data_IF_311359831889
#
_entry.id   IF_311359831889
#
_cell.length_a   1.000
_cell.length_b   1.000
_cell.length_c   1.000
_cell.angle_alpha   90.00
_cell.angle_beta   90.00
_cell.angle_gamma   90.00
#
_symmetry.space_group_name_H-M   'P 1'
#
loop_
_entity.id
_entity.type
_entity.pdbx_description
1 polymer ?
#
# COMPACT_ATOMS: atom_id res chain seq x y z
N UNK A 1 -27.14 -24.80 22.34
CA UNK A 1 -27.34 -26.02 22.09
C UNK A 1 -26.21 -26.63 20.95
N UNK A 2 -25.22 -26.91 21.62
CA UNK A 2 -24.04 -27.78 20.91
C UNK A 2 -22.36 -27.67 21.24
N UNK A 3 -21.69 -28.53 22.05
CA UNK A 3 -21.02 -28.36 22.67
C UNK A 3 -20.33 -29.74 21.99
N UNK A 4 -19.09 -29.66 21.64
CA UNK A 4 -18.12 -30.80 21.51
C UNK A 4 -16.69 -30.58 21.49
N UNK A 5 -16.34 -31.18 22.43
CA UNK A 5 -14.92 -31.03 23.10
C UNK A 5 -13.98 -31.79 22.02
N UNK A 6 -13.17 -31.57 21.94
CA UNK A 6 -11.98 -33.23 21.72
C UNK A 6 -10.54 -32.41 22.14
N UNK A 7 -10.33 -32.75 23.31
CA UNK A 7 -9.03 -33.37 23.95
C UNK A 7 -7.99 -34.17 23.33
N UNK A 8 -7.07 -33.74 22.90
CA UNK A 8 -6.15 -35.36 22.32
C UNK A 8 -4.59 -34.31 22.78
N UNK A 9 -3.97 -35.21 23.94
CA UNK A 9 -2.54 -35.06 24.24
C UNK A 9 -1.66 -35.93 22.91
N UNK A 10 -0.38 -35.12 22.86
CA UNK A 10 0.45 -35.73 21.37
C UNK A 10 1.83 -35.63 22.23
N UNK A 11 2.39 -36.32 22.50
CA UNK A 11 3.98 -36.62 23.11
C UNK A 11 4.58 -35.97 21.95
N UNK A 12 5.76 -35.55 22.37
CA UNK A 12 7.09 -34.79 21.91
C UNK A 12 7.98 -35.95 21.53
N UNK A 13 7.75 -35.83 20.20
CA UNK A 13 8.89 -36.72 19.26
C UNK A 13 9.87 -35.52 18.66
N UNK A 14 10.75 -35.33 19.19
CA UNK A 14 11.81 -34.80 18.04
C UNK A 14 11.68 -35.52 17.12
N UNK A 15 11.48 -35.20 15.71
CA UNK A 15 10.99 -35.52 14.80
C UNK A 15 12.81 -35.05 14.35
N UNK A 16 13.48 -35.64 14.06
CA UNK A 16 15.13 -35.31 13.04
C UNK A 16 14.73 -34.23 11.99
N UNK A 17 15.59 -33.31 11.75
CA UNK A 17 15.09 -32.44 11.25
C UNK A 17 15.09 -33.31 9.53
N UNK A 18 14.07 -33.29 8.71
CA UNK A 18 14.62 -33.61 7.03
C UNK A 18 16.42 -33.27 6.76
N UNK A 19 16.92 -34.44 6.36
CA UNK A 19 18.26 -34.18 6.36
C UNK A 19 18.34 -32.79 4.78
N UNK A 20 17.86 -33.31 4.13
CA UNK A 20 17.57 -31.96 3.27
C UNK A 20 17.52 -30.72 3.56
N UNK A 21 17.41 -30.35 4.99
CA UNK A 21 17.55 -28.76 5.52
C UNK A 21 18.81 -28.90 6.18
N UNK A 22 19.29 -29.66 6.71
CA UNK A 22 20.73 -29.72 7.02
C UNK A 22 21.54 -29.03 5.98
N UNK A 23 21.68 -29.96 5.12
CA UNK A 23 22.52 -29.83 4.09
C UNK A 23 22.37 -28.51 3.05
N UNK A 24 21.53 -27.97 3.06
CA UNK A 24 21.16 -26.27 2.83
C UNK A 24 22.07 -25.29 3.41
N UNK A 25 21.53 -25.41 4.93
CA UNK A 25 22.22 -24.68 6.24
C UNK A 25 23.88 -24.76 5.64
N UNK A 26 24.38 -25.36 5.63
CA UNK A 26 26.14 -25.99 4.94
C UNK A 26 26.37 -25.03 3.56
N UNK A 27 25.17 -25.40 2.69
CA UNK A 27 25.07 -24.92 1.16
C UNK A 27 25.20 -22.68 1.41
N UNK A 28 24.56 -22.63 2.65
CA UNK A 28 24.43 -20.85 3.16
C UNK A 28 25.61 -20.62 3.32
N UNK A 29 26.43 -21.48 4.52
CA UNK A 29 27.56 -21.07 5.81
C UNK A 29 28.87 -20.91 4.14
N UNK A 30 28.81 -21.68 3.14
CA UNK A 30 30.24 -22.07 2.31
C UNK A 30 29.89 -20.62 1.54
N UNK A 31 28.36 -19.75 1.03
CA UNK A 31 28.39 -19.13 0.66
C UNK A 31 28.60 -18.03 0.75
N UNK A 32 28.63 -17.75 2.45
CA UNK A 32 29.02 -16.65 3.55
C UNK A 32 30.70 -16.31 3.39
N UNK A 33 31.20 -17.95 3.58
CA UNK A 33 32.94 -17.59 3.29
C UNK A 33 33.39 -17.29 2.14
N UNK A 34 33.11 -17.74 0.57
CA UNK A 34 33.08 -17.54 -1.09
C UNK A 34 32.58 -15.65 -0.63
N UNK A 35 31.29 -14.97 0.10
CA UNK A 35 31.40 -13.46 0.18
C UNK A 35 32.37 -12.79 0.61
N UNK A 36 32.50 -13.62 1.81
CA UNK A 36 33.62 -13.06 3.25
C UNK A 36 35.54 -12.90 2.21
N UNK A 37 35.17 -13.55 1.57
CA UNK A 37 36.71 -14.12 1.06
C UNK A 37 36.82 -13.28 -0.50
N UNK A 38 35.89 -13.59 -1.50
CA UNK A 38 35.71 -13.53 -2.80
C UNK A 38 35.43 -11.87 -2.99
N UNK A 39 34.51 -11.39 -2.42
CA UNK A 39 33.53 -10.15 -2.22
C UNK A 39 32.89 -10.44 -3.47
N UNK A 40 32.49 -11.68 -4.24
CA UNK A 40 31.05 -11.58 -5.00
C UNK A 40 30.41 -13.18 -4.64
N UNK A 41 29.50 -13.32 -4.67
CA UNK A 41 28.57 -14.61 -4.84
C UNK A 41 29.15 -15.07 -5.94
N UNK A 42 29.88 -16.60 -6.04
CA UNK A 42 29.63 -17.60 -6.81
C UNK A 42 28.63 -17.78 -7.47
N UNK A 43 28.12 -18.30 -9.15
CA UNK A 43 26.92 -18.87 -9.65
C UNK A 43 25.99 -19.96 -8.90
N UNK A 44 27.14 -20.98 -8.20
CA UNK A 44 26.34 -21.65 -6.91
C UNK A 44 25.56 -20.75 -5.95
N UNK A 45 25.84 -20.02 -5.57
CA UNK A 45 25.32 -19.31 -4.76
C UNK A 45 24.41 -18.53 -4.73
N UNK A 46 24.60 -18.01 -6.24
CA UNK A 46 23.37 -16.51 -7.04
C UNK A 46 21.80 -18.23 -7.50
N UNK A 47 22.17 -19.08 -7.14
CA UNK A 47 21.49 -20.38 -7.91
C UNK A 47 20.73 -20.92 -7.04
N UNK A 48 20.63 -20.59 -5.54
CA UNK A 48 20.23 -20.86 -4.29
C UNK A 48 19.46 -19.69 -3.91
N UNK A 49 19.62 -18.56 -4.26
CA UNK A 49 18.31 -17.31 -4.17
C UNK A 49 17.78 -16.91 -6.01
N UNK A 50 17.64 -18.04 -6.83
CA UNK A 50 16.85 -17.95 -7.99
C UNK A 50 15.41 -18.64 -7.46
N UNK A 51 14.68 -18.59 -8.67
CA UNK A 51 13.51 -19.02 -8.61
C UNK A 51 13.74 -20.51 -8.72
N UNK A 52 13.41 -21.38 -8.02
CA UNK A 52 13.05 -22.74 -8.00
C UNK A 52 14.44 -23.15 -7.27
N UNK A 53 15.17 -22.52 -6.63
CA UNK A 53 17.01 -22.53 -5.94
C UNK A 53 16.70 -23.12 -4.59
N UNK A 54 15.41 -23.42 -4.07
CA UNK A 54 15.44 -24.15 -2.88
C UNK A 54 15.43 -23.05 -1.63
N UNK A 55 15.83 -21.76 -1.59
CA UNK A 55 16.15 -20.98 -0.30
C UNK A 55 15.39 -19.64 -0.79
N UNK A 56 13.97 -19.41 -0.05
CA UNK A 56 13.33 -18.38 -0.43
C UNK A 56 13.91 -17.21 0.50
N UNK A 57 14.29 -16.16 0.31
CA UNK A 57 15.45 -15.05 1.22
C UNK A 57 13.96 -14.54 2.03
N UNK A 58 12.85 -14.03 1.05
CA UNK A 58 11.98 -13.31 2.11
C UNK A 58 11.15 -14.01 2.05
N UNK A 59 10.09 -14.28 3.06
CA UNK A 59 9.24 -14.86 3.78
C UNK A 59 7.80 -14.38 3.79
N UNK A 60 8.23 -13.08 3.65
CA UNK A 60 6.71 -12.06 3.76
C UNK A 60 7.11 -10.55 3.74
N UNK A 61 6.06 -10.15 2.77
CA UNK A 61 5.90 -8.27 2.82
C UNK A 61 4.90 -7.89 3.27
N UNK A 62 5.28 -6.67 4.55
CA UNK A 62 4.17 -6.11 4.64
C UNK A 62 4.94 -4.71 4.14
N UNK A 63 3.06 -3.73 3.44
CA UNK A 63 3.35 -2.78 3.31
C UNK A 63 2.47 -2.02 4.10
N UNK A 64 2.99 -0.96 4.67
CA UNK A 64 2.33 0.25 5.85
C UNK A 64 1.14 0.71 5.30
N UNK A 65 1.53 1.92 5.01
CA UNK A 65 0.35 3.35 4.59
C UNK A 65 1.31 3.27 2.47
N UNK A 66 0.00 3.01 1.87
CA UNK A 66 0.53 3.11 0.36
C UNK A 66 -0.19 4.34 0.00
N UNK A 67 0.76 4.82 -1.19
CA UNK A 67 -0.43 6.19 -1.47
C UNK A 67 0.33 6.03 -3.17
N UNK A 68 -1.09 5.98 -3.71
CA UNK A 68 -1.24 6.08 -5.69
C UNK A 68 -1.25 7.21 -6.14
N UNK A 69 -0.54 7.64 -7.01
CA UNK A 69 -1.02 8.87 -7.43
C UNK A 69 -1.04 8.91 -8.97
N UNK A 70 -2.74 8.84 -9.49
CA UNK A 70 -3.29 8.97 -11.34
C UNK A 70 -3.19 10.50 -11.49
N UNK A 71 -2.60 11.39 -10.66
CA UNK A 71 -2.63 12.47 -11.66
C UNK A 71 -1.59 13.04 -12.90
N UNK A 72 -0.67 11.54 -13.03
CA UNK A 72 0.15 11.81 -13.93
C UNK A 72 -1.00 11.75 -15.52
N UNK A 73 -0.80 12.90 -16.45
CA UNK A 73 -1.59 12.98 -17.73
C UNK A 73 -1.28 11.48 -18.61
N UNK A 74 0.00 10.41 -18.04
CA UNK A 74 0.02 9.15 -18.84
C UNK A 74 -1.41 8.36 -18.28
N UNK A 75 -1.99 7.26 -18.75
CA UNK A 75 -2.60 6.36 -17.57
C UNK A 75 -1.99 5.11 -17.43
N UNK A 76 -1.04 4.78 -17.87
CA UNK A 76 -0.15 4.07 -17.82
C UNK A 76 0.93 3.97 -16.73
N UNK A 77 0.94 5.00 -16.47
CA UNK A 77 2.01 5.28 -15.58
C UNK A 77 1.25 6.32 -14.05
N UNK A 78 1.42 5.26 -12.92
CA UNK A 78 0.64 5.29 -11.94
C UNK A 78 2.22 5.85 -10.59
N UNK A 79 2.18 6.70 -10.10
CA UNK A 79 2.83 6.98 -9.05
C UNK A 79 2.68 6.00 -7.78
N UNK A 80 3.60 5.59 -7.29
CA UNK A 80 3.47 4.47 -5.63
C UNK A 80 4.75 5.31 -4.91
N UNK A 81 4.08 5.28 -3.56
CA UNK A 81 5.12 5.67 -2.70
C UNK A 81 4.46 5.03 -0.97
N UNK A 82 5.61 4.42 0.04
CA UNK A 82 5.15 3.89 0.78
C UNK A 82 6.39 3.89 1.64
N UNK A 83 6.19 4.93 2.93
CA UNK A 83 7.29 5.42 3.89
C UNK A 83 6.92 4.30 4.69
N UNK A 84 6.45 2.80 4.68
CA UNK A 84 6.88 1.63 5.69
C UNK A 84 6.95 0.57 4.64
N UNK A 85 7.82 -0.37 4.48
CA UNK A 85 7.83 -1.44 4.05
C UNK A 85 8.76 -2.76 4.88
N UNK A 86 7.89 -3.54 5.52
CA UNK A 86 8.66 -4.50 5.78
C UNK A 86 8.99 -5.62 5.16
N UNK A 87 10.25 -6.02 5.13
CA UNK A 87 10.29 -7.48 4.62
C UNK A 87 11.17 -8.56 5.52
N UNK A 88 10.02 -9.65 5.73
CA UNK A 88 10.66 -10.69 6.40
C UNK A 88 11.65 -11.37 5.80
N UNK A 89 12.76 -11.77 6.33
CA UNK A 89 13.71 -12.66 6.28
C UNK A 89 13.74 -13.70 6.65
N UNK A 90 14.61 -14.70 5.87
CA UNK A 90 14.93 -15.83 6.38
C UNK A 90 15.73 -16.13 7.54
N UNK A 91 15.96 -16.16 8.72
CA UNK A 91 16.36 -16.39 9.91
C UNK A 91 17.71 -16.75 10.31
N UNK A 92 18.42 -15.93 11.13
CA UNK A 92 19.97 -16.68 10.58
C UNK A 92 20.72 -16.04 9.51
N UNK A 93 20.66 -15.01 8.80
CA UNK A 93 21.16 -14.22 8.10
C UNK A 93 21.72 -12.79 8.59
N UNK A 94 23.08 -13.10 9.19
CA UNK A 94 23.99 -11.48 9.63
C UNK A 94 23.88 -10.35 8.57
N UNK A 95 22.83 -10.51 7.77
CA UNK A 95 23.78 -9.00 6.68
C UNK A 95 23.24 -8.01 7.48
N UNK A 96 24.57 -7.29 7.45
CA UNK A 96 24.32 -5.45 7.79
C UNK A 96 23.74 -4.51 6.64
N UNK A 97 22.62 -4.88 5.79
CA UNK A 97 21.82 -4.42 4.83
C UNK A 97 21.80 -3.09 5.16
N UNK A 98 22.05 -1.92 4.38
CA UNK A 98 21.99 -0.75 4.46
C UNK A 98 21.65 -0.05 3.67
N UNK A 99 21.68 -0.48 2.50
CA UNK A 99 20.58 0.38 0.91
C UNK A 99 20.04 -1.17 0.38
N UNK A 100 18.34 -0.79 -0.05
CA UNK A 100 18.13 -1.76 -0.68
C UNK A 100 17.81 -1.48 -2.22
N UNK A 101 17.37 -1.98 -3.42
CA UNK A 101 16.95 -1.61 -4.28
C UNK A 101 15.83 -2.55 -4.67
N UNK A 102 14.64 -2.89 -5.61
CA UNK A 102 13.85 -3.62 -5.68
C UNK A 102 13.53 -3.15 -7.29
N UNK A 103 13.31 -4.59 -8.08
CA UNK A 103 12.63 -4.47 -9.34
C UNK A 103 11.55 -5.68 -8.90
N UNK A 104 10.30 -4.79 -8.83
CA UNK A 104 8.86 -5.63 -8.20
C UNK A 104 8.00 -5.74 -9.86
N UNK A 105 7.47 -7.31 -9.76
CA UNK A 105 6.25 -6.82 -10.78
C UNK A 105 5.09 -7.35 -9.92
N UNK A 106 3.67 -6.76 -9.93
CA UNK A 106 2.64 -7.01 -9.23
C UNK A 106 1.70 -8.06 -10.20
N UNK A 107 1.52 -9.38 -9.04
CA UNK A 107 0.82 -10.18 -9.87
C UNK A 107 -0.63 -10.30 -9.31
N UNK A 108 -1.56 -9.96 -10.31
CA UNK A 108 -3.10 -10.33 -9.55
C UNK A 108 -3.99 -11.75 -10.10
N UNK A 109 -4.88 -12.52 -9.52
CA UNK A 109 -5.44 -13.63 -9.91
C UNK A 109 -4.36 -14.25 -11.00
N UNK A 110 -2.88 -14.39 -10.85
CA UNK A 110 -2.30 -15.02 -11.22
C UNK A 110 -1.53 -14.53 -12.95
N UNK A 111 -1.72 -13.07 -12.75
CA UNK A 111 -1.33 -12.42 -14.09
C UNK A 111 -0.73 -11.25 -13.50
N UNK A 112 0.41 -11.17 -14.22
CA UNK A 112 1.11 -9.71 -13.89
C UNK A 112 0.67 -9.08 -14.92
N UNK A 113 0.39 -7.39 -14.14
CA UNK A 113 -0.54 -6.57 -14.17
C UNK A 113 -0.42 -5.18 -14.34
N UNK A 114 1.37 -5.18 -13.77
CA UNK A 114 2.44 -3.85 -13.53
C UNK A 114 3.83 -4.16 -13.29
N UNK A 115 4.34 -3.15 -12.89
CA UNK A 115 5.77 -3.59 -12.45
C UNK A 115 6.53 -2.15 -12.15
N UNK A 116 7.04 -1.72 -11.25
CA UNK A 116 7.94 -0.84 -11.19
C UNK A 116 9.50 -1.57 -10.45
N UNK A 117 10.35 -0.55 -10.38
CA UNK A 117 11.28 -0.44 -9.88
C UNK A 117 11.68 1.44 -8.78
N UNK A 118 12.06 0.10 -7.82
CA UNK A 118 13.00 1.45 -6.64
C UNK A 118 14.42 1.67 -6.74
N UNK A 119 14.29 3.09 -6.63
CA UNK A 119 15.89 3.44 -5.94
C UNK A 119 16.42 2.87 -5.51
N UNK A 120 17.75 3.09 -5.24
CA UNK A 120 18.64 2.63 -3.62
C UNK A 120 18.29 3.50 -2.75
N UNK A 121 17.64 2.96 -1.87
CA UNK A 121 16.78 3.56 -0.75
C UNK A 121 17.76 2.97 1.02
N UNK A 122 17.85 3.67 2.14
CA UNK A 122 18.44 3.44 3.50
C UNK A 122 17.52 2.07 3.89
N UNK A 123 18.16 0.89 4.29
CA UNK A 123 17.45 -0.08 4.70
C UNK A 123 18.20 -0.51 6.45
N UNK A 124 17.41 -1.14 7.31
CA UNK A 124 17.66 -1.27 8.30
C UNK A 124 17.23 -2.63 8.77
N UNK A 125 18.10 -2.95 8.84
CA UNK A 125 17.51 -4.92 9.98
C UNK A 125 17.16 -4.90 11.30
N UNK A 126 16.17 -5.17 11.28
CA UNK A 126 15.57 -5.34 12.64
C UNK A 126 15.44 -7.12 13.39
N UNK A 127 16.32 -7.45 13.53
CA UNK A 127 16.08 -9.07 13.82
C UNK A 127 16.11 -9.73 12.21
N UNK A 128 14.83 -10.41 12.17
CA UNK A 128 14.31 -10.88 11.20
C UNK A 128 13.90 -10.24 9.94
N UNK A 129 13.36 -8.73 10.31
CA UNK A 129 12.71 -8.04 9.40
C UNK A 129 13.97 -6.89 9.04
N UNK A 130 13.41 -6.93 7.88
CA UNK A 130 14.20 -5.71 6.71
C UNK A 130 13.33 -4.19 6.38
N UNK A 131 13.58 -3.43 7.27
CA UNK A 131 12.80 -2.21 7.32
C UNK A 131 13.27 -1.14 6.41
N UNK A 132 12.34 -0.74 5.04
CA UNK A 132 12.74 0.25 4.13
C UNK A 132 11.70 0.75 3.84
N UNK A 133 11.85 1.73 2.70
CA UNK A 133 10.90 2.86 2.38
C UNK A 133 10.33 2.78 0.53
N UNK A 134 9.62 2.26 0.07
CA UNK A 134 9.38 3.02 -1.52
C UNK A 134 9.04 4.18 -1.48
N UNK A 135 10.28 4.62 -2.04
CA UNK A 135 9.73 6.20 -2.57
C UNK A 135 9.06 7.00 -3.13
N UNK A 136 8.99 7.96 -4.00
CA UNK A 136 7.82 8.06 -4.98
C UNK A 136 8.62 7.55 -6.11
N UNK A 137 8.06 5.93 -6.95
CA UNK A 137 8.25 5.36 -7.91
C UNK A 137 7.54 5.28 -8.82
N UNK A 138 7.69 4.92 -10.06
CA UNK A 138 6.73 4.87 -11.48
C UNK A 138 6.35 3.53 -11.28
N UNK A 139 4.54 3.33 -11.19
CA UNK A 139 3.86 2.13 -11.88
C UNK A 139 4.14 1.92 -12.86
N UNK A 140 4.04 1.21 -14.18
CA UNK A 140 4.37 0.92 -14.96
C UNK A 140 3.27 -0.64 -15.00
N UNK A 141 2.14 0.19 -15.94
CA UNK A 141 0.68 -0.47 -16.39
C UNK A 141 1.17 -1.92 -17.62
N UNK A 142 1.02 -2.66 -17.96
CA UNK A 142 1.17 -3.88 -18.49
C UNK A 142 -0.29 -3.16 -19.88
N UNK A 143 0.51 -2.80 -21.01
CA UNK A 143 -0.14 -2.39 -22.11
C UNK A 143 -1.43 -3.25 -22.58
N UNK A 144 -1.17 -4.69 -22.47
CA UNK A 144 -2.39 -5.65 -22.40
C UNK A 144 -3.14 -5.68 -21.72
N UNK A 145 -2.42 -5.36 -20.37
CA UNK A 145 -3.58 -5.69 -19.23
C UNK A 145 -4.35 -4.29 -18.05
N UNK A 146 -4.72 -3.76 -18.93
CA UNK A 146 -5.06 -2.41 -18.38
C UNK A 146 -6.54 -2.61 -17.92
N UNK A 147 -7.10 -3.65 -18.67
CA UNK A 147 -8.40 -4.14 -18.26
C UNK A 147 -8.56 -4.97 -16.32
N UNK A 148 -7.35 -5.68 -16.16
CA UNK A 148 -7.08 -6.62 -15.23
C UNK A 148 -6.40 -5.51 -13.95
N UNK A 149 -5.40 -4.51 -14.40
CA UNK A 149 -5.30 -3.49 -13.38
C UNK A 149 -6.42 -2.47 -13.22
N UNK A 150 -7.33 -2.51 -13.82
CA UNK A 150 -8.56 -1.40 -13.53
C UNK A 150 -9.90 -2.32 -12.94
N UNK A 151 -9.44 -3.50 -12.82
CA UNK A 151 -10.42 -4.84 -11.97
C UNK A 151 -9.50 -4.99 -10.86
N UNK A 152 -8.17 -4.13 -10.61
CA UNK A 152 -7.66 -4.43 -9.45
C UNK A 152 -7.93 -3.01 -8.80
N UNK A 153 -7.85 -1.88 -9.22
CA UNK A 153 -8.57 -0.91 -8.69
C UNK A 153 -9.65 -0.72 -8.12
N UNK A 154 -10.71 -1.32 -8.77
CA UNK A 154 -12.14 -1.99 -8.47
C UNK A 154 -12.15 -2.70 -7.52
N UNK A 155 -11.33 -3.84 -6.90
CA UNK A 155 -11.02 -4.45 -5.85
C UNK A 155 -10.89 -3.17 -5.14
N UNK A 156 -9.92 -3.28 -4.93
CA UNK A 156 -9.51 -2.08 -3.85
C UNK A 156 -10.55 -0.91 -3.18
N UNK A 157 -11.42 -0.40 -4.39
CA UNK A 157 -11.97 0.79 -3.77
C UNK A 157 -13.59 -0.09 -2.77
N UNK A 158 -14.32 -1.49 -3.69
CA UNK A 158 -15.39 -1.88 -2.97
C UNK A 158 -14.67 -2.76 -1.65
N UNK A 159 -13.84 -3.62 -1.76
CA UNK A 159 -14.00 -4.28 -0.70
C UNK A 159 -13.08 -3.97 0.50
N UNK A 160 -13.26 -4.55 2.20
CA UNK A 160 -12.71 -3.96 2.75
C UNK A 160 -10.98 -4.44 3.14
N UNK A 161 -10.80 -5.61 2.42
CA UNK A 161 -9.37 -6.33 2.15
C UNK A 161 -9.36 -7.26 0.88
N UNK A 162 -8.10 -6.49 0.04
CA UNK A 162 -7.53 -7.74 -1.00
C UNK A 162 -6.19 -8.35 -1.06
N UNK A 163 -6.28 -9.11 -1.42
CA UNK A 163 -5.10 -9.76 -1.51
C UNK A 163 -4.42 -10.22 -3.07
N UNK A 164 -3.00 -9.76 -3.18
CA UNK A 164 -2.07 -10.09 -4.65
C UNK A 164 -0.75 -10.44 -3.97
N UNK A 165 -0.18 -10.79 -5.00
CA UNK A 165 1.55 -11.05 -5.02
C UNK A 165 2.24 -10.03 -5.91
N UNK A 166 3.65 -10.03 -4.94
CA UNK A 166 4.45 -9.54 -5.01
C UNK A 166 5.43 -9.98 -5.47
N UNK A 167 5.93 -10.05 -6.35
CA UNK A 167 7.18 -10.99 -7.25
C UNK A 167 8.60 -10.29 -7.66
N UNK A 168 9.67 -10.63 -7.96
CA UNK A 168 10.35 -9.81 -8.34
C UNK A 168 12.43 -9.88 -7.90
N UNK A 169 12.86 -9.57 -8.22
CA UNK A 169 13.90 -9.48 -7.86
C UNK A 169 14.17 -8.38 -6.62
N UNK A 170 15.79 -8.05 -5.77
CA UNK A 170 16.10 -7.60 -5.01
C UNK A 170 17.60 -7.18 -4.87
N UNK A 171 18.22 -6.27 -5.17
CA UNK A 171 19.52 -5.60 -4.59
C UNK A 171 19.45 -5.22 -3.58
N UNK A 172 20.69 -5.47 -2.45
CA UNK A 172 20.96 -4.66 -1.37
C UNK A 172 22.21 -4.41 -1.24
N UNK A 173 22.57 -3.59 -0.55
CA UNK A 173 23.69 -3.14 -0.31
C UNK A 173 24.83 -3.40 0.98
N UNK A 174 25.50 -4.12 1.48
CA UNK A 174 26.06 -4.62 2.72
C UNK A 174 27.18 -4.11 3.56
N UNK A 175 27.35 -3.31 4.49
CA UNK A 175 28.75 -2.92 4.75
C UNK A 175 29.27 -3.94 6.13
N UNK A 176 29.98 -4.61 5.80
CA UNK A 176 30.93 -5.64 6.03
C UNK A 176 31.86 -4.81 6.74
N UNK A 177 31.88 -4.98 8.40
CA UNK A 177 32.63 -3.61 9.23
C UNK A 177 33.69 -5.31 9.41
N UNK A 178 34.95 -4.71 8.93
CA UNK A 178 35.76 -5.89 10.10
C UNK A 178 35.62 -6.09 11.40
N UNK A 179 35.63 -7.38 11.96
CA UNK A 179 34.81 -7.49 13.13
C UNK A 179 36.38 -7.10 14.20
N UNK A 180 36.25 -5.63 15.16
CA UNK A 180 37.20 -5.21 15.96
C UNK A 180 37.84 -6.76 16.41
N UNK A 181 38.75 -7.04 16.82
CA UNK A 181 39.28 -8.28 17.73
C UNK A 181 38.89 -8.01 19.12
N UNK A 182 38.09 -8.50 19.16
CA UNK A 182 37.83 -8.32 21.14
C UNK A 182 39.32 -8.70 21.53
N UNK A 183 39.44 -7.31 22.47
CA UNK A 183 40.47 -6.98 22.50
C UNK A 183 40.66 -8.16 23.96
N UNK A 184 40.70 -9.53 24.53
CA UNK A 184 41.02 -9.76 25.51
C UNK A 184 41.66 -9.28 26.71
N UNK A 185 40.99 -8.97 27.58
CA UNK A 185 41.93 -8.56 28.20
C UNK A 185 42.62 -9.52 29.16
N UNK A 186 43.82 -9.94 29.25
CA UNK A 186 44.94 -10.65 29.94
C UNK A 186 45.50 -12.12 29.60
N UNK A 187 45.04 -12.47 28.41
CA UNK A 187 45.42 -13.80 28.12
C UNK A 187 47.07 -14.02 27.64
N UNK A 188 47.91 -13.39 28.08
CA UNK A 188 49.44 -13.79 28.11
C UNK A 188 49.83 -15.44 28.32
N UNK A 189 50.30 -15.84 27.41
CA UNK A 189 50.95 -16.78 26.92
C UNK A 189 50.65 -18.02 26.55
N UNK A 190 49.31 -18.39 26.00
CA UNK A 190 49.68 -19.46 24.76
C UNK A 190 49.43 -18.91 23.51
N UNK A 191 50.41 -19.42 22.67
CA UNK A 191 50.63 -19.54 21.51
C UNK A 191 49.78 -19.08 20.15
N UNK A 192 50.27 -17.62 19.66
CA UNK A 192 50.17 -17.35 18.33
C UNK A 192 49.06 -18.24 17.38
N UNK A 193 47.89 -18.10 17.81
CA UNK A 193 46.88 -17.41 16.76
C UNK A 193 46.91 -16.58 15.90
N UNK A 194 48.22 -15.73 16.15
CA UNK A 194 48.27 -14.08 15.64
C UNK A 194 47.89 -14.04 14.29
N UNK A 195 48.47 -14.94 13.18
CA UNK A 195 48.41 -14.99 11.80
C UNK A 195 47.15 -14.77 11.36
N UNK A 196 45.89 -15.41 12.05
CA UNK A 196 44.56 -15.28 10.86
C UNK A 196 44.03 -14.14 11.42
N UNK A 197 44.11 -13.67 12.82
CA UNK A 197 43.48 -12.70 13.32
C UNK A 197 44.22 -11.31 13.18
N UNK A 198 46.09 -11.04 12.14
CA UNK A 198 46.41 -10.00 11.86
C UNK A 198 46.00 -9.92 10.44
N UNK A 199 45.83 -11.22 10.20
CA UNK A 199 45.13 -10.66 8.26
C UNK A 199 43.54 -10.34 8.38
N UNK A 200 42.42 -10.57 9.52
CA UNK A 200 41.61 -9.82 9.72
C UNK A 200 41.40 -8.30 9.84
N UNK A 201 42.77 -8.12 10.79
CA UNK A 201 42.75 -6.43 11.27
C UNK A 201 43.60 -5.76 10.25
N UNK A 202 43.92 -6.21 8.92
CA UNK A 202 44.48 -5.84 7.59
C UNK A 202 43.18 -5.82 6.85
N UNK A 203 42.02 -6.42 7.03
CA UNK A 203 40.99 -6.02 5.89
C UNK A 203 40.87 -4.40 5.92
N UNK A 204 41.21 -3.64 5.07
CA UNK A 204 40.83 -2.32 5.17
C UNK A 204 39.34 -1.52 5.77
N UNK A 205 39.20 -0.08 6.03
CA UNK A 205 37.88 0.38 5.91
C UNK A 205 36.87 -0.54 5.51
N UNK A 206 35.61 -0.38 6.35
CA UNK A 206 34.41 -0.63 5.69
C UNK A 206 34.02 -1.01 4.13
N UNK A 207 34.10 -2.32 3.99
CA UNK A 207 33.68 -2.28 2.28
C UNK A 207 32.30 -2.45 1.95
N UNK A 208 31.69 -1.86 1.39
CA UNK A 208 30.44 -2.12 0.97
C UNK A 208 30.79 -3.16 -0.13
N UNK A 209 29.09 -4.25 -0.03
CA UNK A 209 29.25 -5.24 -0.98
C UNK A 209 27.95 -5.03 -1.62
N UNK A 210 27.94 -4.82 -2.68
CA UNK A 210 26.11 -5.34 -3.32
C UNK A 210 26.04 -6.71 -3.96
N UNK A 211 24.57 -7.39 -3.13
CA UNK A 211 23.97 -8.50 -3.83
C UNK A 211 22.97 -7.94 -4.11
N UNK A 212 23.02 -8.56 -5.97
CA UNK A 212 22.34 -8.37 -6.97
C UNK A 212 21.14 -9.94 -7.33
N UNK A 213 20.02 -9.25 -7.26
CA UNK A 213 19.23 -10.38 -8.63
C UNK A 213 18.68 -11.81 -7.25
N UNK A 214 17.84 -11.07 -5.97
CA UNK A 214 17.26 -12.30 -4.81
C UNK A 214 16.01 -12.19 -5.30
N UNK A 215 15.51 -13.33 -5.37
CA UNK A 215 14.35 -13.58 -6.22
C UNK A 215 13.89 -13.30 -4.78
N UNK A 216 12.41 -12.69 -4.78
CA UNK A 216 11.07 -13.14 -3.97
C UNK A 216 9.72 -13.43 -4.80
N UNK A 217 8.95 -13.53 -4.00
CA UNK A 217 7.56 -13.69 -4.38
C UNK A 217 6.55 -13.77 -2.56
N UNK A 218 6.23 -12.84 -2.30
CA UNK A 218 5.11 -12.51 -1.40
C UNK A 218 3.67 -12.17 -1.62
N UNK A 219 2.55 -13.10 -1.15
CA UNK A 219 1.55 -12.89 -0.77
C UNK A 219 1.06 -11.25 0.13
N UNK A 220 0.64 -10.25 -0.39
CA UNK A 220 0.23 -9.48 0.13
C UNK A 220 -0.80 -8.87 0.17
N UNK A 221 -1.47 -8.71 1.27
CA UNK A 221 -2.86 -8.24 1.77
C UNK A 221 -2.68 -6.39 1.90
N UNK A 222 -3.98 -5.74 1.51
CA UNK A 222 -4.31 -4.59 1.93
C UNK A 222 -5.40 -4.60 2.53
N UNK A 223 -5.57 -3.34 3.13
CA UNK A 223 -7.13 -2.46 3.81
C UNK A 223 -7.94 -2.13 2.30
N UNK A 224 -9.18 -2.37 1.98
CA UNK A 224 -8.94 -1.47 0.39
C UNK A 224 -10.05 -0.13 1.14
N UNK A 225 -10.67 0.42 0.46
CA UNK A 225 -11.90 2.00 0.83
C UNK A 225 -13.07 0.81 1.79
N UNK A 226 -13.97 -0.31 0.94
CA UNK A 226 -14.54 -1.00 1.88
C UNK A 226 -16.14 -0.17 0.90
N UNK A 227 -15.66 0.56 -0.62
CA UNK A 227 -16.66 1.60 -0.68
C UNK A 227 -17.23 2.45 0.24
N UNK A 228 -16.20 3.53 0.84
CA UNK A 228 -15.99 4.50 1.28
C UNK A 228 -17.43 4.85 2.16
N UNK A 229 -17.56 3.95 3.47
CA UNK A 229 -18.47 3.95 4.34
C UNK A 229 -19.10 5.37 5.01
N UNK A 230 -17.84 5.88 5.28
CA UNK A 230 -17.78 7.15 6.36
C UNK A 230 -17.29 8.46 5.56
N UNK A 231 -18.76 8.79 4.39
CA UNK A 231 -18.98 10.28 4.11
C UNK A 231 -19.72 11.16 4.56
N UNK A 232 -19.43 12.20 5.17
CA UNK A 232 -20.65 13.21 6.07
C UNK A 232 -20.29 14.36 5.41
N UNK A 233 -21.61 14.99 4.94
CA UNK A 233 -21.63 16.30 5.03
C UNK A 233 -21.69 17.31 5.95
N UNK A 234 -20.52 18.83 5.37
CA UNK A 234 -20.19 19.32 6.19
C UNK A 234 -20.44 20.88 6.00
N UNK A 235 -20.47 21.73 4.81
CA UNK A 235 -21.34 22.51 4.57
C UNK A 235 -22.06 22.93 3.41
N UNK A 236 -22.32 23.87 3.05
CA UNK A 236 -22.96 24.82 1.91
C UNK A 236 -22.26 25.35 1.84
N UNK A 237 -21.61 25.55 0.66
CA UNK A 237 -20.72 26.83 -0.08
C UNK A 237 -21.51 27.84 -0.58
N UNK A 238 -21.89 27.06 -2.49
CA UNK A 238 -22.69 27.89 -2.72
C UNK A 238 -24.06 26.86 -3.47
N UNK A 239 -24.93 27.87 -3.79
CA UNK A 239 -25.98 27.00 -4.45
C UNK A 239 -26.84 28.27 -5.83
N UNK A 240 -26.89 27.85 -7.10
CA UNK A 240 -27.37 28.57 -7.95
C UNK A 240 -28.66 27.51 -8.43
N UNK A 241 -29.53 28.20 -8.85
CA UNK A 241 -30.94 27.61 -9.98
C UNK A 241 -31.05 28.63 -11.08
N UNK A 242 -31.06 27.71 -12.37
CA UNK A 242 -30.90 27.98 -13.50
C UNK A 242 -32.08 28.58 -14.20
N UNK A 243 -32.51 29.50 -14.99
CA UNK A 243 -33.67 29.75 -15.60
C UNK A 243 -34.43 28.82 -15.66
N UNK A 244 -33.97 27.76 -16.69
CA UNK A 244 -34.13 26.49 -16.80
C UNK A 244 -34.62 25.44 -15.66
N UNK A 245 -34.70 25.96 -14.29
CA UNK A 245 -35.04 24.86 -13.54
C UNK A 245 -33.85 24.04 -13.27
N UNK A 246 -32.64 23.93 -14.04
CA UNK A 246 -31.67 23.07 -13.40
C UNK A 246 -30.98 24.10 -12.57
N UNK A 247 -29.93 23.25 -11.45
CA UNK A 247 -29.28 24.10 -10.52
C UNK A 247 -27.65 23.01 -10.49
N UNK A 248 -27.29 23.93 -9.22
CA UNK A 248 -25.74 23.70 -9.53
C UNK A 248 -25.73 23.75 -7.70
N UNK A 249 -24.72 23.32 -7.24
CA UNK A 249 -25.04 22.89 -5.22
C UNK A 249 -23.53 22.37 -5.68
N UNK A 250 -22.58 23.62 -4.63
CA UNK A 250 -21.75 23.49 -4.36
C UNK A 250 -21.37 23.22 -2.67
N UNK A 251 -20.79 21.63 -2.17
CA UNK A 251 -20.39 21.50 -0.93
C UNK A 251 -19.30 20.94 -0.88
N UNK A 252 -19.26 21.37 0.98
CA UNK A 252 -17.62 20.47 1.56
C UNK A 252 -18.33 19.14 1.90
N UNK A 253 -17.70 18.01 1.91
CA UNK A 253 -17.87 16.98 2.32
C UNK A 253 -16.56 16.40 3.13
N UNK A 254 -16.69 15.58 4.25
CA UNK A 254 -15.77 15.23 4.56
C UNK A 254 -15.59 13.55 4.27
N UNK A 255 -14.89 12.63 3.32
CA UNK A 255 -14.53 11.54 2.79
C UNK A 255 -13.62 11.16 4.17
N UNK A 256 -13.98 10.15 5.38
CA UNK A 256 -13.15 9.33 6.46
C UNK A 256 -12.57 7.92 5.26
N UNK A 257 -11.10 8.28 5.31
CA UNK A 257 -10.16 7.00 4.79
C UNK A 257 -10.13 6.24 5.97
N UNK A 258 -10.58 5.28 6.25
CA UNK A 258 -9.70 4.30 7.10
C UNK A 258 -8.41 3.19 6.32
N UNK A 259 -8.64 3.09 5.31
CA UNK A 259 -7.89 2.12 4.59
C UNK A 259 -6.31 2.32 4.79
N UNK A 260 -5.58 1.66 4.37
CA UNK A 260 -3.80 1.74 4.29
C UNK A 260 -3.70 2.38 2.96
N UNK A 261 -5.02 2.74 2.56
CA UNK A 261 -4.21 3.37 0.93
C UNK A 261 -4.39 4.64 0.94
N UNK A 262 -3.43 5.50 0.73
CA UNK A 262 -4.08 6.70 0.29
C UNK A 262 -3.71 7.14 -1.23
N UNK A 263 -4.97 7.67 -1.67
CA UNK A 263 -5.11 8.10 -3.30
C UNK A 263 -5.68 9.61 -4.01
N UNK A 264 -4.57 10.00 -4.99
CA UNK A 264 -4.87 11.15 -5.46
C UNK A 264 -5.37 10.74 -6.82
N UNK A 265 -6.55 11.39 -6.91
CA UNK A 265 -7.19 10.97 -8.49
C UNK A 265 -7.56 12.41 -9.17
N UNK A 266 -7.51 13.23 -8.86
CA UNK A 266 -7.82 14.53 -9.53
C UNK A 266 -9.16 15.04 -9.20
N UNK A 267 -9.76 15.89 -10.55
CA UNK A 267 -11.38 15.62 -10.89
C UNK A 267 -11.85 14.13 -11.04
N UNK A 268 -13.14 13.53 -10.13
CA UNK A 268 -13.48 12.79 -10.26
C UNK A 268 -15.02 12.84 -10.07
N UNK A 269 -16.07 12.04 -10.81
CA UNK A 269 -17.37 12.81 -11.97
C UNK A 269 -18.17 11.45 -11.29
N UNK A 270 -18.97 11.62 -10.33
CA UNK A 270 -20.05 10.66 -10.38
C UNK A 270 -21.59 11.05 -11.01
N UNK A 271 -22.06 9.91 -11.21
CA UNK A 271 -24.11 9.94 -11.93
C UNK A 271 -24.53 10.27 -10.00
N UNK A 272 -25.07 11.23 -9.53
CA UNK A 272 -25.98 11.68 -8.83
C UNK A 272 -27.46 10.53 -9.02
N UNK A 273 -28.26 9.87 -8.09
CA UNK A 273 -29.34 9.40 -8.08
C UNK A 273 -29.97 9.66 -6.63
N UNK A 274 -31.37 10.10 -6.51
CA UNK A 274 -32.09 10.11 -5.39
C UNK A 274 -32.15 8.49 -4.62
N UNK A 275 -31.82 8.37 -3.65
CA UNK A 275 -31.89 7.59 -2.75
C UNK A 275 -32.80 6.44 -3.48
N UNK A 276 -34.02 6.43 -3.30
CA UNK A 276 -35.41 5.34 -4.25
C UNK A 276 -34.89 5.37 -5.63
N UNK A 277 -34.15 5.88 -6.24
CA UNK A 277 -34.35 5.87 -7.74
C UNK A 277 -32.98 5.45 -8.72
N UNK A 278 -33.66 4.91 -9.64
CA UNK A 278 -32.41 4.41 -10.09
C UNK A 278 -32.45 5.04 -11.75
N UNK A 279 -32.86 6.10 -11.97
CA UNK A 279 -32.62 7.46 -13.04
C UNK A 279 -31.64 8.07 -12.22
N UNK A 280 -30.55 8.66 -13.00
CA UNK A 280 -29.72 9.57 -12.86
C UNK A 280 -30.89 10.93 -12.95
N UNK A 281 -30.24 11.89 -11.69
CA UNK A 281 -30.56 12.93 -11.43
C UNK A 281 -29.87 14.40 -11.91
N UNK A 282 -28.39 13.91 -12.23
CA UNK A 282 -27.49 14.91 -11.72
C UNK A 282 -26.01 14.14 -12.16
N UNK A 283 -24.99 15.27 -12.06
CA UNK A 283 -23.39 14.24 -11.99
C UNK A 283 -23.18 15.63 -11.15
N UNK A 284 -22.22 14.58 -9.63
CA UNK A 284 -21.39 15.06 -8.80
C UNK A 284 -20.00 14.96 -9.47
N UNK A 285 -19.53 15.95 -9.55
CA UNK A 285 -17.81 16.28 -9.21
C UNK A 285 -17.08 16.75 -7.87
N UNK A 286 -16.63 15.66 -7.37
CA UNK A 286 -15.38 15.81 -6.55
C UNK A 286 -14.16 16.92 -6.96
N UNK A 287 -13.73 17.43 -6.40
CA UNK A 287 -13.17 18.30 -7.12
C UNK A 287 -11.32 18.13 -6.42
N UNK A 288 -10.46 18.11 -7.49
CA UNK A 288 -8.83 17.25 -6.57
C UNK A 288 -9.35 16.50 -5.60
N UNK A 289 -9.76 15.25 -5.81
CA UNK A 289 -9.97 14.46 -4.82
C UNK A 289 -8.52 13.53 -4.32
N UNK A 290 -8.28 13.94 -3.17
CA UNK A 290 -6.50 13.36 -2.50
C UNK A 290 -7.62 13.03 -0.76
N UNK A 291 -7.59 11.56 -1.43
CA UNK A 291 -7.74 10.98 0.08
C UNK A 291 -6.40 10.10 0.67
N UNK A 292 -6.31 11.35 1.32
CA UNK A 292 -4.70 10.86 2.52
C UNK A 292 -5.94 10.19 3.58
N UNK A 293 -4.84 9.16 4.91
CA UNK A 293 -5.40 8.82 6.16
C UNK A 293 -5.94 9.32 6.83
N UNK A 294 -7.54 9.01 7.10
CA UNK A 294 -8.05 10.14 8.01
C UNK A 294 -9.04 10.69 7.49
N UNK A 295 -9.57 11.96 7.77
CA UNK A 295 -10.60 12.98 7.50
C UNK A 295 -9.61 13.62 6.45
N UNK A 296 -10.77 13.78 4.96
CA UNK A 296 -10.40 14.67 3.72
C UNK A 296 -11.63 15.40 3.63
N UNK A 297 -11.61 16.53 3.78
CA UNK A 297 -12.12 17.73 3.37
C UNK A 297 -12.05 18.02 1.70
N UNK A 298 -13.15 17.52 1.18
CA UNK A 298 -13.47 17.72 -0.58
C UNK A 298 -14.67 18.61 -0.73
N UNK A 299 -14.03 19.10 -2.05
CA UNK A 299 -15.39 19.83 -2.18
C UNK A 299 -16.13 19.57 -3.54
N UNK A 300 -17.71 19.33 -2.99
CA UNK A 300 -18.58 18.49 -4.41
C UNK A 300 -19.08 19.42 -4.83
N UNK A 301 -19.69 19.25 -6.47
CA UNK A 301 -20.15 20.03 -7.01
C UNK A 301 -21.29 19.55 -8.38
N UNK A 302 -22.40 19.46 -7.27
CA UNK A 302 -23.30 18.74 -7.96
C UNK A 302 -24.18 19.55 -8.77
N UNK A 303 -24.51 18.80 -10.26
CA UNK A 303 -25.44 19.55 -11.51
C UNK A 303 -26.45 18.72 -11.80
N UNK A 304 -27.71 19.24 -11.83
CA UNK A 304 -28.53 18.61 -12.05
C UNK A 304 -29.05 18.36 -13.29
N UNK A 305 -29.48 17.38 -13.95
CA UNK A 305 -29.55 16.96 -15.72
C UNK A 305 -30.88 18.17 -15.88
N UNK A 306 -31.14 18.57 -16.87
CA UNK A 306 -32.76 18.77 -17.11
C UNK A 306 -33.81 17.50 -17.61
N UNK A 307 -33.06 16.56 -17.42
CA UNK A 307 -33.86 15.20 -17.41
C UNK A 307 -34.42 14.62 -16.58
N UNK A 308 -33.61 15.38 -14.98
CA UNK A 308 -34.79 15.05 -13.82
C UNK A 308 -35.46 15.16 -13.91
N UNK A 309 -36.50 14.24 -13.26
CA UNK A 309 -37.78 14.72 -13.50
C UNK A 309 -38.22 15.93 -11.89
N UNK A 310 -38.66 17.05 -12.19
CA UNK A 310 -39.16 17.95 -10.99
C UNK A 310 -37.60 18.37 -10.68
N UNK A 311 -36.60 19.30 -11.27
CA UNK A 311 -35.74 19.62 -10.72
C UNK A 311 -35.88 20.35 -9.36
N UNK A 312 -36.55 21.35 -9.82
CA UNK A 312 -37.25 22.26 -8.69
C UNK A 312 -37.65 21.79 -7.22
N UNK A 313 -38.17 20.45 -7.50
CA UNK A 313 -38.60 19.48 -6.41
C UNK A 313 -37.39 19.11 -5.32
N UNK A 314 -36.37 18.75 -6.53
CA UNK A 314 -35.11 17.94 -5.44
C UNK A 314 -34.79 18.84 -5.49
N UNK A 315 -34.16 19.94 -5.71
CA UNK A 315 -33.47 21.39 -5.42
C UNK A 315 -34.20 21.74 -3.57
N UNK A 316 -35.61 21.43 -3.55
CA UNK A 316 -36.15 21.48 -2.60
C UNK A 316 -35.82 21.04 -1.31
N UNK A 317 -36.00 19.83 -1.55
CA UNK A 317 -35.65 18.67 -0.82
C UNK A 317 -34.47 18.84 -0.23
N UNK A 318 -33.25 19.09 -0.97
CA UNK A 318 -32.02 19.06 -0.58
C UNK A 318 -31.79 20.37 0.03
N UNK A 319 -32.69 21.65 -0.14
CA UNK A 319 -32.54 22.79 1.02
C UNK A 319 -32.82 22.89 1.90
N UNK A 320 -34.37 22.21 1.94
CA UNK A 320 -35.16 22.30 3.30
C UNK A 320 -35.55 21.57 3.89
N UNK A 321 -35.18 20.12 3.47
CA UNK A 321 -35.79 18.78 4.13
C UNK A 321 -34.61 17.70 4.53
N UNK A 322 -33.40 18.41 3.90
CA UNK A 322 -32.39 17.22 4.17
C UNK A 322 -32.76 16.13 2.81
N UNK A 323 -31.68 15.09 2.28
CA UNK A 323 -31.83 14.03 1.44
C UNK A 323 -30.95 13.47 1.42
N UNK A 324 -31.00 11.97 0.97
CA UNK A 324 -30.09 10.74 1.28
C UNK A 324 -29.72 10.79 -0.36
N UNK A 325 -28.53 11.42 -1.03
CA UNK A 325 -27.94 10.86 -1.88
C UNK A 325 -27.03 10.00 -2.61
N UNK A 326 -27.27 9.15 -3.63
CA UNK A 326 -26.28 8.25 -3.87
C UNK A 326 -25.23 8.55 -5.31
N UNK A 327 -24.35 8.16 -5.11
CA UNK A 327 -23.08 8.80 -6.54
C UNK A 327 -22.88 7.29 -6.78
N UNK A 328 -22.72 7.07 -7.97
CA UNK A 328 -22.56 5.89 -8.59
C UNK A 328 -21.16 5.86 -9.96
N UNK A 329 -20.19 5.88 -9.88
CA UNK A 329 -19.21 5.46 -10.69
C UNK A 329 -19.81 4.74 -11.85
N UNK A 330 -19.68 5.56 -13.10
CA UNK A 330 -19.50 5.14 -14.77
C UNK A 330 -18.12 5.36 -15.42
N UNK A 331 -18.58 4.98 -16.30
CA UNK A 331 -17.14 4.83 -16.95
C UNK A 331 -16.43 5.83 -17.73
N UNK A 332 -17.05 7.08 -17.74
CA UNK A 332 -16.40 8.37 -17.47
C UNK A 332 -16.01 8.94 -16.54
N UNK A 333 -16.14 8.26 -15.27
CA UNK A 333 -15.73 8.86 -13.95
C UNK A 333 -14.59 9.62 -13.80
N UNK A 334 -13.47 9.71 -14.52
CA UNK A 334 -12.32 10.57 -14.43
C UNK A 334 -12.12 10.74 -16.38
N UNK A 335 -12.21 12.25 -15.85
CA UNK A 335 -11.35 13.05 -17.32
C UNK A 335 -10.05 12.76 -17.67
N UNK A 336 -8.70 12.08 -16.78
CA UNK A 336 -7.49 12.26 -16.75
C UNK A 336 -6.89 11.06 -16.93
N UNK A 337 -7.56 9.65 -16.42
CA UNK A 337 -7.63 8.68 -16.49
C UNK A 337 -8.56 7.44 -16.67
N UNK A 338 -8.43 6.65 -18.11
CA UNK A 338 -9.55 6.04 -18.26
C UNK A 338 -9.54 4.80 -17.49
N UNK A 339 -8.29 4.27 -17.19
CA UNK A 339 -7.97 2.45 -16.08
C UNK A 339 -8.91 3.38 -14.89
N UNK A 340 -8.62 4.55 -14.18
CA UNK A 340 -8.98 4.70 -12.96
C UNK A 340 -10.39 5.41 -13.17
N UNK A 341 -11.23 5.57 -14.34
CA UNK A 341 -12.54 5.90 -14.42
C UNK A 341 -12.92 4.67 -14.58
N UNK A 342 -12.38 3.28 -15.13
CA UNK A 342 -13.21 2.46 -14.98
C UNK A 342 -13.18 1.33 -13.76
N UNK A 343 -11.69 1.90 -12.64
CA UNK A 343 -11.50 1.61 -11.86
C UNK A 343 -12.63 1.77 -10.32
N UNK A 344 -13.22 3.04 -10.59
CA UNK A 344 -14.02 4.04 -9.63
C UNK A 344 -15.55 3.53 -10.19
N UNK A 345 -15.82 2.89 -11.47
CA UNK A 345 -17.20 2.81 -11.77
C UNK A 345 -18.30 1.67 -11.44
N UNK A 346 -17.38 1.06 -10.41
CA UNK A 346 -18.17 0.22 -9.36
C UNK A 346 -18.54 0.65 -7.97
N UNK A 347 -17.90 2.18 -7.82
CA UNK A 347 -18.01 2.78 -6.49
C UNK A 347 -19.74 3.31 -6.15
N UNK A 348 -20.57 2.91 -5.49
CA UNK A 348 -21.49 3.31 -4.86
C UNK A 348 -21.98 4.19 -3.43
N UNK A 349 -21.58 5.20 -3.70
CA UNK A 349 -21.84 5.97 -2.55
C UNK A 349 -22.56 6.69 -2.10
N UNK A 350 -22.97 6.63 -0.64
CA UNK A 350 -24.39 7.96 -0.13
C UNK A 350 -23.93 8.67 0.28
N UNK A 351 -24.58 9.64 0.24
CA UNK A 351 -24.21 10.54 0.98
C UNK A 351 -25.78 11.29 1.94
N UNK A 352 -25.98 11.50 2.45
CA UNK A 352 -26.58 12.52 3.65
C UNK A 352 -26.25 13.55 3.81
N UNK A 353 -27.68 14.55 3.50
CA UNK A 353 -27.22 15.81 3.05
C UNK A 353 -28.25 16.25 4.39
N UNK A 354 -27.97 16.93 5.76
CA UNK A 354 -29.18 17.59 6.34
C UNK A 354 -29.93 18.73 5.61
N UNK A 355 -31.34 19.05 6.49
CA UNK A 355 -32.08 20.16 6.43
C UNK A 355 -30.83 21.73 6.37
N UNK A 356 -30.61 22.31 5.22
CA UNK A 356 -30.03 22.90 5.01
C UNK A 356 -30.62 25.07 5.90
N UNK A 357 -32.25 24.36 5.77
CA UNK A 357 -33.05 25.61 6.29
C UNK A 357 -33.37 25.67 8.10
N UNK A 358 -32.28 24.52 9.27
CA UNK A 358 -31.91 24.84 10.17
C UNK A 358 -30.69 25.04 10.72
N UNK A 359 -30.14 26.61 10.60
CA UNK A 359 -29.01 27.24 11.49
C UNK A 359 -28.46 26.31 12.53
N UNK A 360 -27.13 25.51 11.67
CA UNK A 360 -26.38 24.12 12.51
C UNK A 360 -26.56 24.90 14.22
N UNK A 361 -26.97 23.89 15.16
CA UNK A 361 -27.08 24.20 16.45
C UNK A 361 -25.64 24.82 16.57
N UNK A 362 -25.73 25.78 17.41
CA UNK A 362 -24.15 27.22 17.61
C UNK A 362 -23.16 25.47 17.87
N UNK A 363 -22.27 25.74 18.38
CA UNK A 363 -21.36 24.31 18.41
C UNK A 363 -21.06 24.47 19.82
N UNK A 364 -21.59 23.68 20.51
CA UNK A 364 -21.97 23.43 21.88
C UNK A 364 -20.49 24.36 22.82
N UNK A 365 -21.02 25.40 23.93
CA UNK A 365 -20.01 26.38 24.31
C UNK A 365 -18.83 25.48 24.75
N UNK A 366 -17.68 25.95 24.50
CA UNK A 366 -16.73 24.77 25.37
C UNK A 366 -16.81 25.13 26.61
N UNK A 367 -16.92 24.10 27.78
CA UNK A 367 -16.95 23.59 28.94
C UNK A 367 -16.16 24.75 29.48
N UNK A 368 -16.78 25.61 30.68
CA UNK A 368 -16.76 26.52 31.54
C UNK A 368 -15.10 25.81 31.87
N UNK A 369 -13.92 26.89 31.71
CA UNK A 369 -12.67 26.77 32.62
C UNK A 369 -12.76 26.69 33.95
N UNK A 370 -12.56 25.74 35.19
CA UNK A 370 -13.03 25.46 36.25
C UNK A 370 -11.82 26.93 36.68
N UNK A 371 -12.79 27.24 37.48
CA UNK A 371 -12.22 28.39 38.19
C UNK A 371 -11.30 28.16 39.29
N UNK A 372 -10.21 28.74 39.15
CA UNK A 372 -9.16 29.03 39.93
C UNK A 372 -9.34 29.22 41.55
#
# INVERSE_FOLDING_TARGET
>A
MMAAALSSSSNHHVRALPRRLIKRVGDIGQCFIELSTKQTFGENCKALFLPGGGVKAVNSIKLGELNFDFTDPNPLIVSLSSPDMQVGVVSGIPFPITDARQDVILVDKGVEIAKFSTPWVAAVMDGDTLKTTVGNTIVNVFDDKRDQFSAFISALAVNPTYTFILRGTVDVKLTISAPTPPKMPGMGGFGSFGGAADQLSKLAPSKSLTIAGIYFESEVTLSGFANFPDIEYVELLEKTINPDGSFVIKSKINIKNNSQLGVKMGNVQFNTFDAASEDPIGVTVLEQLNLAHGDNFITAVSTSTAVAKNPAEIYKRVTENGETFRFKGFAESSTNDPILAKGISVVDITVEIPALSNPAPAPAAPPAAPSA
#
